data_IF_513179266092
#
_entry.id   IF_513179266092
#
_cell.length_a   1.000
_cell.length_b   1.000
_cell.length_c   1.000
_cell.angle_alpha   90.00
_cell.angle_beta   90.00
_cell.angle_gamma   90.00
#
_symmetry.space_group_name_H-M   'P 1'
#
loop_
_entity.id
_entity.type
_entity.pdbx_description
1 polymer ?
#
# COMPACT_ATOMS: atom_id res chain seq x y z
N UNK A 1 25.55 -20.57 -9.11
CA UNK A 1 25.58 -19.25 -7.65
C UNK A 1 23.84 -19.64 -7.60
N UNK A 2 23.26 -20.69 -7.07
CA UNK A 2 21.96 -20.76 -6.82
C UNK A 2 20.99 -19.39 -6.62
N UNK A 3 20.48 -19.31 -7.03
CA UNK A 3 19.51 -17.53 -6.72
C UNK A 3 18.60 -18.36 -6.03
N UNK A 4 18.88 -18.05 -4.91
CA UNK A 4 17.88 -18.66 -3.83
C UNK A 4 16.26 -18.49 -3.58
N UNK A 5 15.43 -18.91 -4.32
CA UNK A 5 14.34 -19.15 -4.41
C UNK A 5 13.45 -19.40 -3.25
N UNK A 6 13.05 -17.63 -2.99
CA UNK A 6 12.37 -17.46 -1.48
C UNK A 6 11.05 -17.88 -1.83
N UNK A 7 10.82 -18.87 -1.78
CA UNK A 7 9.17 -19.56 -2.08
C UNK A 7 7.79 -17.84 -1.51
N UNK A 8 7.91 -17.59 -2.83
CA UNK A 8 6.94 -16.26 -2.93
C UNK A 8 5.79 -16.95 -2.04
N UNK A 9 5.00 -16.58 -0.92
CA UNK A 9 3.80 -16.44 -0.34
C UNK A 9 2.50 -15.63 -0.61
N UNK A 10 2.97 -15.24 -1.87
CA UNK A 10 1.98 -13.68 -2.09
C UNK A 10 0.78 -14.33 -3.16
N UNK A 11 -0.34 -13.67 -3.24
CA UNK A 11 -1.98 -14.11 -3.65
C UNK A 11 -1.35 -14.26 -5.16
N UNK A 12 -0.59 -13.01 -5.82
CA UNK A 12 -0.58 -13.01 -6.89
C UNK A 12 0.05 -14.07 -7.59
N UNK A 13 1.10 -14.98 -7.34
CA UNK A 13 2.31 -15.60 -7.50
C UNK A 13 1.81 -17.20 -7.27
N UNK A 14 0.58 -17.36 -6.77
CA UNK A 14 0.09 -18.50 -6.57
C UNK A 14 -0.87 -18.76 -7.93
N UNK A 15 -1.41 -17.17 -8.53
CA UNK A 15 -2.93 -17.46 -9.25
C UNK A 15 -2.08 -17.97 -11.04
N UNK A 16 -0.34 -17.31 -11.23
CA UNK A 16 0.22 -17.10 -12.67
C UNK A 16 1.56 -17.45 -12.37
N UNK A 17 1.37 -19.07 -12.91
CA UNK A 17 2.77 -19.91 -13.25
C UNK A 17 3.32 -19.54 -14.22
N UNK A 18 4.50 -19.35 -14.71
CA UNK A 18 5.11 -18.95 -15.73
C UNK A 18 6.46 -19.85 -16.08
N UNK A 19 6.39 -20.24 -17.57
CA UNK A 19 7.25 -21.14 -17.96
C UNK A 19 8.54 -20.70 -18.71
N UNK A 20 8.92 -19.36 -18.52
CA UNK A 20 10.40 -18.56 -19.76
C UNK A 20 9.86 -17.01 -18.41
N UNK A 21 11.59 -17.04 -18.34
CA UNK A 21 11.81 -15.52 -17.41
C UNK A 21 11.34 -14.48 -18.17
N UNK A 22 11.43 -14.49 -19.23
CA UNK A 22 10.82 -13.00 -19.81
C UNK A 22 9.34 -12.91 -20.31
N UNK A 23 8.50 -14.10 -19.73
CA UNK A 23 7.04 -13.32 -19.59
C UNK A 23 6.74 -13.58 -18.08
N UNK A 24 7.57 -13.73 -17.04
CA UNK A 24 7.92 -13.12 -15.84
C UNK A 24 8.06 -11.88 -15.60
N UNK A 25 8.93 -11.35 -16.56
CA UNK A 25 9.41 -9.37 -16.46
C UNK A 25 8.27 -8.64 -17.18
N UNK A 26 7.38 -9.46 -17.82
CA UNK A 26 6.33 -9.01 -18.31
C UNK A 26 5.26 -8.99 -17.73
N UNK A 27 5.20 -10.30 -16.93
CA UNK A 27 4.04 -9.92 -15.95
C UNK A 27 4.00 -9.18 -14.88
N UNK A 28 5.30 -8.94 -14.56
CA UNK A 28 5.44 -7.82 -13.25
C UNK A 28 5.21 -6.57 -13.49
N UNK A 29 5.81 -6.18 -14.94
CA UNK A 29 5.80 -4.84 -15.26
C UNK A 29 4.32 -4.74 -15.93
N UNK A 30 3.43 -5.61 -16.20
CA UNK A 30 1.80 -5.15 -16.26
C UNK A 30 1.04 -5.26 -14.39
N UNK A 31 1.54 -5.91 -13.94
CA UNK A 31 1.36 -6.01 -12.46
C UNK A 31 1.69 -4.63 -11.96
N UNK A 32 2.79 -4.01 -12.27
CA UNK A 32 3.22 -2.59 -11.65
C UNK A 32 2.33 -1.59 -12.00
N UNK A 33 2.33 -1.48 -13.04
CA UNK A 33 1.60 -0.89 -14.02
C UNK A 33 -0.27 -0.82 -13.69
N UNK A 34 -0.24 -1.46 -13.21
CA UNK A 34 -2.00 -1.81 -12.93
C UNK A 34 -2.17 -1.67 -11.35
N UNK A 35 -0.97 -1.81 -10.61
CA UNK A 35 -1.18 -1.48 -9.65
C UNK A 35 -0.49 0.32 -9.30
N UNK A 36 -0.10 0.47 -10.00
CA UNK A 36 0.04 2.45 -10.29
C UNK A 36 -1.21 2.69 -10.56
N UNK A 37 -2.16 2.35 -11.72
CA UNK A 37 -3.42 2.68 -12.41
C UNK A 37 -4.20 2.51 -11.20
N UNK A 38 -4.16 1.46 -10.48
CA UNK A 38 -5.18 1.33 -9.52
C UNK A 38 -5.40 1.93 -8.28
N UNK A 39 -4.05 2.21 -8.05
CA UNK A 39 -3.89 3.35 -6.91
C UNK A 39 -4.08 5.01 -7.06
N UNK A 40 -3.43 4.97 -8.25
CA UNK A 40 -4.34 6.61 -9.17
C UNK A 40 -5.58 6.59 -8.93
N UNK A 41 -6.45 5.66 -8.52
CA UNK A 41 -7.88 6.02 -9.14
C UNK A 41 -8.10 6.06 -7.46
N UNK A 42 -7.93 5.24 -6.82
CA UNK A 42 -8.17 5.12 -5.27
C UNK A 42 -7.98 6.65 -4.62
N UNK A 43 -7.02 6.94 -5.22
CA UNK A 43 -6.52 8.69 -4.60
C UNK A 43 -7.37 9.48 -4.89
N UNK A 44 -7.84 9.43 -6.53
CA UNK A 44 -9.57 10.03 -6.60
C UNK A 44 -10.15 10.49 -5.69
N UNK A 45 -10.62 9.13 -5.30
CA UNK A 45 -11.74 9.18 -3.98
C UNK A 45 -11.64 9.73 -3.15
N UNK A 46 -11.66 11.03 -2.75
CA UNK A 46 -11.25 12.03 -1.77
C UNK A 46 -12.27 12.57 -1.08
N UNK A 47 -12.28 13.42 -0.11
CA UNK A 47 -13.39 13.79 0.90
C UNK A 47 -12.17 15.50 1.21
N UNK A 48 -12.65 16.35 0.67
CA UNK A 48 -11.72 17.47 1.37
C UNK A 48 -12.31 18.34 2.90
N UNK A 49 -11.30 18.59 3.07
CA UNK A 49 -11.43 18.68 4.89
C UNK A 49 -11.49 20.51 4.67
N UNK A 50 -12.80 21.36 5.19
CA UNK A 50 -12.03 22.52 5.25
C UNK A 50 -10.94 23.45 6.06
N UNK A 51 -10.35 22.66 6.69
CA UNK A 51 -9.45 23.37 8.06
C UNK A 51 -7.74 22.38 8.08
N UNK A 52 -7.97 21.70 6.85
CA UNK A 52 -6.54 21.08 6.37
C UNK A 52 -6.32 21.44 5.23
N UNK A 53 -5.33 21.37 4.79
CA UNK A 53 -4.89 20.81 2.75
C UNK A 53 -4.97 19.34 2.41
N UNK A 54 -5.00 18.60 3.58
CA UNK A 54 -4.75 17.02 3.26
C UNK A 54 -6.42 16.61 3.16
N UNK A 55 -7.13 16.10 2.24
CA UNK A 55 -7.94 15.50 2.07
C UNK A 55 -8.16 14.09 2.66
N UNK A 56 -9.09 13.68 2.84
CA UNK A 56 -9.32 11.90 3.29
C UNK A 56 -9.32 11.38 1.73
N UNK A 57 -8.59 9.80 1.72
CA UNK A 57 -8.39 9.56 0.41
C UNK A 57 -8.69 7.66 0.22
N UNK A 58 -9.13 7.58 -0.33
CA UNK A 58 -9.11 5.77 -0.49
C UNK A 58 -7.25 5.36 -0.92
N UNK A 59 -6.72 6.20 -1.08
CA UNK A 59 -5.16 6.16 -1.35
C UNK A 59 -4.60 5.62 -0.06
N UNK A 60 -4.56 5.36 0.82
CA UNK A 60 -3.70 4.55 2.21
C UNK A 60 -4.62 3.14 2.06
N UNK A 61 -5.67 2.93 1.52
CA UNK A 61 -6.58 1.89 1.05
C UNK A 61 -6.11 1.17 -0.17
N UNK A 62 -5.58 2.18 -1.02
CA UNK A 62 -4.50 1.20 -2.50
C UNK A 62 -3.61 0.84 -2.43
N UNK A 63 -2.92 1.70 -1.69
CA UNK A 63 -1.33 1.15 -0.99
C UNK A 63 -1.49 0.31 0.23
N UNK A 64 -1.81 -0.18 1.60
CA UNK A 64 -1.98 -1.39 2.15
C UNK A 64 -2.53 -2.51 1.51
N UNK A 65 -3.48 -2.41 0.54
CA UNK A 65 -3.87 -3.63 -0.40
C UNK A 65 -3.28 -4.02 -1.26
N UNK A 66 -2.36 -3.19 -2.06
CA UNK A 66 -1.49 -3.36 -3.09
C UNK A 66 0.35 -4.68 -2.04
N UNK A 67 0.31 -3.19 -0.85
CA UNK A 67 1.60 -4.03 -0.52
C UNK A 67 1.11 -5.80 0.05
N UNK A 68 -0.21 -5.67 0.67
CA UNK A 68 -0.67 -7.26 1.21
C UNK A 68 -0.96 -7.94 0.18
N UNK A 69 -1.46 -8.09 -1.00
CA UNK A 69 -1.51 -8.39 -2.52
C UNK A 69 -0.36 -9.08 -2.79
N UNK A 70 1.04 -7.62 -3.26
CA UNK A 70 2.36 -8.11 -4.23
C UNK A 70 3.29 -8.80 -3.15
N UNK A 71 3.13 -8.51 -1.79
CA UNK A 71 4.48 -8.62 -1.38
C UNK A 71 5.25 -7.39 -1.26
N UNK A 72 6.35 -7.73 -1.09
CA UNK A 72 7.52 -6.69 -0.36
C UNK A 72 8.30 -6.16 -1.58
N UNK A 73 8.52 -6.96 -2.71
CA UNK A 73 8.90 -6.56 -3.89
C UNK A 73 8.34 -5.77 -5.21
N UNK A 74 7.41 -6.54 -4.90
CA UNK A 74 6.48 -5.73 -6.19
C UNK A 74 5.50 -4.81 -5.60
N UNK A 75 5.28 -4.92 -4.07
CA UNK A 75 4.61 -4.13 -3.45
C UNK A 75 5.00 -2.60 -3.55
N UNK A 76 6.29 -2.55 -3.29
CA UNK A 76 7.66 -1.59 -3.34
C UNK A 76 7.48 -0.76 -4.53
N UNK A 77 8.40 -2.16 -5.51
CA UNK A 77 8.13 -1.23 -6.78
C UNK A 77 6.72 -0.47 -7.29
N UNK A 78 5.66 -0.93 -6.91
CA UNK A 78 4.24 -0.19 -7.36
C UNK A 78 4.30 0.74 -6.57
N UNK A 79 4.54 1.02 -5.76
CA UNK A 79 4.34 2.30 -4.33
C UNK A 79 5.48 3.39 -5.07
N UNK A 80 6.73 2.88 -5.45
CA UNK A 80 7.68 3.70 -6.10
C UNK A 80 7.61 4.36 -7.47
N UNK A 81 6.89 3.48 -8.23
CA UNK A 81 6.44 3.77 -9.43
C UNK A 81 5.58 4.80 -9.39
N UNK A 82 4.51 5.09 -8.44
CA UNK A 82 3.06 5.78 -8.24
C UNK A 82 4.29 7.36 -8.17
N UNK A 83 4.71 7.07 -6.83
CA UNK A 83 5.42 8.05 -6.15
C UNK A 83 6.01 9.05 -7.27
N UNK A 84 7.74 8.15 -8.26
CA UNK A 84 7.84 8.84 -9.39
C UNK A 84 7.53 9.58 -10.26
N UNK A 85 6.48 8.59 -11.00
CA UNK A 85 5.50 9.45 -11.45
C UNK A 85 4.39 10.48 -11.21
N UNK A 86 3.96 10.44 -10.33
CA UNK A 86 3.36 11.66 -9.86
C UNK A 86 4.52 12.99 -9.15
N UNK A 87 5.82 12.36 -8.91
CA UNK A 87 6.28 13.30 -8.87
C UNK A 87 7.63 14.41 -9.91
N UNK A 88 7.36 13.36 -11.15
CA UNK A 88 7.88 13.76 -12.25
C UNK A 88 6.77 14.25 -12.97
N UNK A 89 5.45 14.74 -12.58
CA UNK A 89 4.22 15.54 -13.35
C UNK A 89 3.23 15.19 -13.67
N UNK A 90 3.05 13.82 -13.47
CA UNK A 90 1.63 12.51 -13.55
C UNK A 90 0.76 13.06 -13.02
N UNK A 91 -0.75 13.62 -12.86
CA UNK A 91 -1.42 14.03 -12.51
C UNK A 91 -2.50 12.92 -11.44
N UNK A 92 -1.93 12.11 -10.59
CA UNK A 92 -1.94 10.88 -10.10
C UNK A 92 -2.25 10.85 -9.00
N UNK A 93 -1.78 11.57 -8.35
CA UNK A 93 -1.88 11.97 -6.59
C UNK A 93 -3.53 12.60 -6.75
N UNK A 94 -3.99 12.59 -5.39
CA UNK A 94 -5.21 12.61 -4.94
C UNK A 94 -5.93 14.41 -5.39
N UNK A 95 -7.04 14.31 -6.18
CA UNK A 95 -7.24 15.70 -6.74
C UNK A 95 -6.79 16.11 -8.41
N UNK A 96 -6.13 15.20 -8.68
CA UNK A 96 -5.51 15.03 -9.99
C UNK A 96 -4.10 15.56 -9.99
N UNK A 97 -3.59 16.12 -8.82
CA UNK A 97 -2.51 16.75 -8.34
C UNK A 97 -1.58 16.01 -8.85
N UNK A 98 -0.18 16.54 -9.12
CA UNK A 98 1.06 16.40 -9.52
C UNK A 98 2.40 17.18 -8.63
N UNK A 99 3.47 16.48 -8.69
CA UNK A 99 4.87 17.53 -7.80
C UNK A 99 5.32 16.95 -7.21
N UNK A 100 6.02 18.07 -5.87
CA UNK A 100 7.11 17.41 -5.09
C UNK A 100 6.40 17.24 -3.75
N UNK A 101 7.33 15.79 -3.43
CA UNK A 101 7.13 15.63 -2.21
C UNK A 101 7.54 16.61 -0.70
N UNK A 102 8.30 17.68 -1.11
CA UNK A 102 8.21 18.92 -0.11
C UNK A 102 6.55 19.96 -0.55
N UNK A 103 5.51 18.96 0.20
CA UNK A 103 4.39 19.43 -0.04
C UNK A 103 3.61 18.86 1.36
N UNK A 104 2.43 19.29 1.17
CA UNK A 104 1.73 19.52 3.16
C UNK A 104 1.46 17.96 3.13
N UNK A 105 0.82 17.33 1.63
CA UNK A 105 0.72 15.79 1.76
C UNK A 105 1.90 14.96 1.44
N UNK A 106 2.87 15.67 1.23
CA UNK A 106 4.32 14.42 0.98
C UNK A 106 4.68 13.63 2.41
N UNK A 107 4.60 14.26 3.30
CA UNK A 107 4.34 13.33 4.70
C UNK A 107 3.72 12.05 4.68
N UNK A 108 2.92 12.17 4.00
CA UNK A 108 2.03 10.71 3.74
C UNK A 108 2.08 9.80 2.91
N UNK A 109 2.74 10.48 1.65
CA UNK A 109 3.10 9.84 0.44
C UNK A 109 4.71 9.33 0.75
N UNK A 110 5.50 9.77 1.42
CA UNK A 110 6.89 9.20 2.05
C UNK A 110 6.26 7.70 3.10
N UNK A 111 5.03 8.17 3.83
CA UNK A 111 4.36 7.08 4.30
C UNK A 111 4.00 5.82 4.10
N UNK A 112 3.43 6.04 2.64
CA UNK A 112 3.10 4.92 2.10
C UNK A 112 4.66 4.05 1.48
N UNK A 113 5.45 4.60 0.87
CA UNK A 113 6.59 3.65 0.52
C UNK A 113 7.30 2.95 1.90
N UNK A 114 7.15 3.42 3.31
CA UNK A 114 7.71 2.97 4.51
C UNK A 114 6.82 1.88 4.98
N UNK A 115 5.25 2.39 4.55
CA UNK A 115 4.44 1.09 5.13
C UNK A 115 4.31 0.26 4.08
N UNK A 116 4.38 0.27 2.76
CA UNK A 116 4.18 -0.73 1.77
C UNK A 116 5.70 -1.53 1.89
N UNK A 117 6.95 -1.03 2.40
CA UNK A 117 8.34 -2.04 2.72
C UNK A 117 7.83 -3.04 3.50
N UNK A 118 6.94 -2.31 4.64
CA UNK A 118 7.22 -3.21 6.08
C UNK A 118 5.75 -4.04 5.65
N UNK A 119 4.70 -3.84 5.52
CA UNK A 119 3.65 -4.36 5.52
C UNK A 119 3.77 -5.57 4.42
N UNK A 120 4.12 -5.14 3.38
CA UNK A 120 4.80 -6.33 1.68
C UNK A 120 5.40 -7.33 3.09
N UNK A 121 6.89 -7.05 3.57
CA UNK A 121 7.59 -7.64 4.80
C UNK A 121 6.44 -8.64 5.20
N UNK A 122 6.19 -8.30 5.60
CA UNK A 122 4.76 -9.12 6.67
C UNK A 122 3.83 -9.95 5.85
N UNK A 123 3.69 -9.47 4.76
CA UNK A 123 2.66 -10.32 3.79
C UNK A 123 3.43 -11.41 3.24
N UNK A 124 4.28 -11.57 2.84
CA UNK A 124 5.45 -12.22 2.36
C UNK A 124 5.86 -13.66 3.86
N UNK A 125 5.65 -12.80 5.06
CA UNK A 125 5.28 -13.87 6.10
C UNK A 125 3.74 -14.13 6.71
N UNK A 126 3.14 -14.03 5.55
CA UNK A 126 1.83 -14.84 5.75
C UNK A 126 1.01 -14.29 6.74
N UNK A 127 1.37 -13.14 7.20
CA UNK A 127 0.32 -12.22 8.22
C UNK A 127 -1.61 -12.42 7.58
N UNK A 128 -1.27 -12.08 6.01
CA UNK A 128 -2.78 -11.73 5.34
C UNK A 128 -3.42 -13.63 5.83
N UNK A 129 -3.27 -14.34 6.14
CA UNK A 129 -3.68 -15.82 6.21
C UNK A 129 -4.63 -15.85 7.69
N UNK A 130 -4.05 -14.42 8.78
CA UNK A 130 -4.62 -14.43 9.84
C UNK A 130 -5.66 -13.09 10.13
N UNK A 131 -6.83 -13.11 10.48
CA UNK A 131 -7.74 -11.88 10.80
C UNK A 131 -6.53 -11.07 11.62
N UNK A 132 -6.30 -11.50 12.96
CA UNK A 132 -5.53 -10.60 13.75
C UNK A 132 -4.17 -9.84 13.52
N UNK A 133 -3.21 -10.68 12.57
CA UNK A 133 -2.27 -10.52 12.06
C UNK A 133 -2.12 -9.70 11.12
N UNK A 134 -3.43 -9.55 10.22
CA UNK A 134 -3.44 -8.19 9.23
C UNK A 134 -3.89 -7.19 9.59
N UNK A 135 -4.98 -7.27 10.78
CA UNK A 135 -5.30 -5.55 11.16
C UNK A 135 -4.32 -5.64 12.12
N UNK A 136 -3.32 -5.84 12.69
CA UNK A 136 -2.64 -5.26 13.74
C UNK A 136 -1.31 -4.51 12.73
N UNK A 137 -1.27 -5.49 11.43
CA UNK A 137 0.02 -4.60 10.44
C UNK A 137 -0.65 -3.69 9.53
N UNK A 138 -1.66 -3.72 9.59
CA UNK A 138 -2.64 -2.57 9.26
C UNK A 138 -2.60 -1.28 9.90
N UNK A 139 -3.04 -1.33 11.21
CA UNK A 139 -2.35 -0.35 12.21
C UNK A 139 -1.69 -0.19 12.76
N UNK A 140 -0.48 -0.73 12.05
CA UNK A 140 1.10 -0.39 12.12
C UNK A 140 1.18 0.60 11.28
N UNK A 141 1.32 0.13 9.85
CA UNK A 141 0.94 0.62 8.31
C UNK A 141 0.41 2.41 8.63
N UNK A 142 -0.78 2.22 9.16
CA UNK A 142 -1.91 3.37 9.25
C UNK A 142 -0.93 4.70 10.50
N UNK A 143 -0.61 4.06 11.44
CA UNK A 143 0.43 4.76 12.75
C UNK A 143 1.89 5.65 11.69
N UNK A 144 2.20 4.37 11.08
CA UNK A 144 3.17 5.04 10.00
C UNK A 144 3.11 6.17 8.88
N UNK A 145 2.16 5.89 8.39
CA UNK A 145 1.58 7.19 7.28
C UNK A 145 1.22 8.16 8.35
N UNK A 146 0.18 8.24 9.14
CA UNK A 146 0.37 9.14 9.84
C UNK A 146 0.73 9.88 10.68
N UNK A 147 1.63 9.16 11.30
CA UNK A 147 2.86 9.94 11.26
C UNK A 147 3.81 10.75 10.98
N UNK A 148 4.40 10.65 9.45
CA UNK A 148 5.14 11.11 8.76
C UNK A 148 4.28 11.91 7.92
N UNK A 149 3.25 11.66 7.57
CA UNK A 149 2.11 12.79 7.04
C UNK A 149 2.10 13.95 8.61
N UNK A 150 1.89 13.96 9.48
CA UNK A 150 1.59 14.74 10.17
C UNK A 150 2.83 15.67 10.88
N UNK A 151 3.97 15.06 10.75
CA UNK A 151 5.56 15.69 10.81
C UNK A 151 5.70 16.33 9.60
N UNK A 152 5.38 15.97 8.73
CA UNK A 152 5.37 17.17 6.96
C UNK A 152 4.47 17.95 7.36
N UNK A 153 3.06 17.66 7.62
CA UNK A 153 2.30 18.75 7.58
C UNK A 153 1.97 19.90 8.85
N UNK A 154 3.07 19.51 9.65
CA UNK A 154 2.95 20.53 10.77
C UNK A 154 4.22 21.75 10.32
N UNK A 155 4.87 21.76 9.47
CA UNK A 155 6.20 22.23 8.84
C UNK A 155 5.17 23.47 8.14
N UNK A 156 3.81 22.61 7.28
CA UNK A 156 3.37 23.94 6.32
C UNK A 156 1.76 24.73 7.31
N UNK A 157 1.66 24.17 8.76
CA UNK A 157 0.59 24.71 9.28
C UNK A 157 1.25 25.21 10.75
N UNK A 158 2.16 25.39 10.67
CA UNK A 158 2.75 26.46 11.65
C UNK A 158 1.65 26.67 12.74
N UNK A 159 1.59 26.73 13.92
CA UNK A 159 0.81 27.47 14.85
C UNK A 159 -0.67 26.24 15.21
N UNK A 160 -0.81 25.33 14.17
CA UNK A 160 -1.79 24.36 14.56
C UNK A 160 -1.63 23.21 14.84
N UNK A 161 -2.32 22.32 15.41
CA UNK A 161 -2.14 21.12 16.21
C UNK A 161 -2.06 20.25 15.51
N UNK A 162 -0.96 19.91 14.79
CA UNK A 162 -0.59 18.57 13.63
C UNK A 162 -1.77 17.46 13.80
N UNK A 163 -1.59 17.24 15.34
CA UNK A 163 -2.45 15.85 15.16
C UNK A 163 -3.86 15.94 15.29
N UNK A 164 -4.48 17.15 15.41
CA UNK A 164 -5.98 17.57 15.45
C UNK A 164 -6.42 17.77 13.63
N UNK A 165 -5.27 18.00 12.93
CA UNK A 165 -5.63 18.19 11.44
C UNK A 165 -4.87 17.30 10.77
N UNK A 166 -4.24 16.61 10.62
CA UNK A 166 -3.25 15.54 10.17
C UNK A 166 -3.60 14.42 10.51
N UNK A 167 -3.68 13.70 11.34
CA UNK A 167 -4.11 12.37 12.37
C UNK A 167 -5.79 12.29 12.69
N UNK A 168 -6.20 12.90 13.29
CA UNK A 168 -7.45 12.56 14.32
C UNK A 168 -8.68 12.30 12.95
N UNK A 169 -8.45 13.42 12.15
CA UNK A 169 -9.68 13.27 10.84
C UNK A 169 -9.77 11.82 10.07
N UNK A 170 -8.37 11.37 10.06
CA UNK A 170 -8.36 10.37 9.20
C UNK A 170 -8.69 8.84 10.18
N UNK A 171 -8.80 8.91 11.29
CA UNK A 171 -8.95 7.20 12.06
C UNK A 171 -10.28 6.82 11.83
N UNK A 172 -11.20 7.89 11.35
CA UNK A 172 -12.66 6.73 11.25
C UNK A 172 -12.19 5.88 9.89
N UNK A 173 -11.84 6.52 9.03
CA UNK A 173 -11.77 6.28 7.67
C UNK A 173 -10.95 5.27 7.19
N UNK A 174 -9.38 5.03 8.19
CA UNK A 174 -8.44 4.19 8.23
C UNK A 174 -9.19 2.95 9.14
N UNK A 175 -9.84 2.75 10.16
CA UNK A 175 -10.48 2.21 10.85
C UNK A 175 -11.64 0.92 9.83
N UNK A 176 -12.38 1.95 9.08
CA UNK A 176 -13.35 1.13 7.86
C UNK A 176 -12.12 0.51 6.68
N UNK A 177 -11.60 1.38 6.27
CA UNK A 177 -10.36 0.70 4.96
C UNK A 177 -9.48 -0.55 5.60
N UNK A 178 -8.95 -0.78 7.08
CA UNK A 178 -8.48 -1.76 7.50
C UNK A 178 -8.99 -3.09 7.98
N UNK A 179 -10.46 -2.51 8.18
CA UNK A 179 -11.23 -3.46 8.23
C UNK A 179 -11.88 -4.60 7.24
N UNK A 180 -12.53 -3.64 6.38
CA UNK A 180 -12.56 -4.17 4.86
C UNK A 180 -11.18 -5.52 4.08
N UNK A 181 -9.94 -3.95 4.50
CA UNK A 181 -9.05 -5.49 4.17
C UNK A 181 -8.88 -6.82 4.81
N UNK A 182 -8.87 -6.38 6.15
CA UNK A 182 -8.65 -7.37 6.83
C UNK A 182 -9.97 -8.75 6.72
N UNK A 183 -11.17 -8.57 6.48
CA UNK A 183 -12.27 -8.88 6.01
C UNK A 183 -11.85 -10.08 4.82
N UNK A 184 -11.01 -9.07 3.81
CA UNK A 184 -11.27 -9.20 2.37
C UNK A 184 -10.00 -10.82 2.29
N UNK A 185 -8.79 -10.27 2.84
CA UNK A 185 -7.53 -10.84 2.19
C UNK A 185 -7.84 -12.28 3.17
N UNK A 186 -7.45 -12.52 3.95
CA UNK A 186 -7.97 -14.10 4.80
C UNK A 186 -9.14 -14.63 4.52
N UNK A 187 -10.29 -14.37 3.71
CA UNK A 187 -11.09 -14.74 3.45
C UNK A 187 -10.75 -15.21 1.99
N UNK A 188 -9.89 -14.61 1.06
CA UNK A 188 -9.88 -14.99 -0.65
C UNK A 188 -8.67 -15.89 0.17
N UNK A 189 -7.95 -16.23 0.60
CA UNK A 189 -7.27 -17.65 1.02
C UNK A 189 -7.49 -18.33 1.15
N UNK A 190 -9.15 -18.86 2.04
CA UNK A 190 -9.88 -19.94 2.14
C UNK A 190 -10.45 -20.13 0.97
N UNK A 191 -10.33 -19.73 -0.56
CA UNK A 191 -10.49 -20.07 -1.84
C UNK A 191 -9.73 -20.68 -2.76
N UNK A 192 -8.25 -20.52 -2.45
CA UNK A 192 -7.10 -20.45 -3.24
C UNK A 192 -6.95 -22.18 -2.59
N UNK A 193 -6.54 -22.90 -3.28
CA UNK A 193 -6.70 -24.45 -2.89
C UNK A 193 -4.70 -24.73 -2.49
N UNK A 194 -4.86 -25.15 -1.20
CA UNK A 194 -3.48 -25.54 -0.65
C UNK A 194 -2.53 -26.32 -1.87
N UNK A 195 -1.75 -26.02 -2.12
CA UNK A 195 -0.88 -27.00 -3.22
C UNK A 195 0.03 -27.81 -2.07
N UNK A 196 -0.79 -28.78 -1.60
CA UNK A 196 -0.41 -29.88 -1.04
C UNK A 196 1.30 -30.82 -1.87
N UNK A 197 1.96 -29.73 -1.67
CA UNK A 197 3.22 -30.20 -2.12
C UNK A 197 4.51 -29.77 -0.76
N UNK A 198 3.89 -30.03 0.49
CA UNK A 198 4.93 -30.19 1.22
C UNK A 198 4.53 -30.97 2.27
N UNK A 199 4.38 -32.40 2.49
CA UNK A 199 4.00 -33.45 3.02
C UNK A 199 4.75 -34.99 2.28
N UNK A 200 6.10 -34.97 1.86
CA UNK A 200 6.70 -36.04 1.73
C UNK A 200 7.84 -35.72 1.52
N UNK A 201 8.66 -36.21 2.30
CA UNK A 201 10.57 -36.32 3.45
C UNK A 201 10.28 -35.42 4.46
#
# INVERSE_FOLDING_TARGET
>A
MEVFFMKQNTLVSNIVKIESKEKEILKNVLLVLGGVAFLSLMAQIMIPLPYTPVPITLGTFGVTLMALLYGRKLGTATILSYVVAGSLGAPIFAGGKAGSLFSPTGGYILGYIVATIILGYLADRGVTKSYVKTILSLLLSSAIILTLGALVLSLFMPGKNAFMIGVLPFLPGDALKSTTVTLLLPTLWKFIPKNDKTEDK
#
